data_IF_286287022498
#
_entry.id   IF_286287022498
#
_cell.length_a   1.000
_cell.length_b   1.000
_cell.length_c   1.000
_cell.angle_alpha   90.00
_cell.angle_beta   90.00
_cell.angle_gamma   90.00
#
_symmetry.space_group_name_H-M   'P 1'
#
loop_
_entity.id
_entity.type
_entity.pdbx_description
1 polymer ?
#
# COMPACT_ATOMS: atom_id res chain seq x y z
N UNK A 1 -20.37 86.62 44.89
CA UNK A 1 -20.14 86.56 43.52
C UNK A 1 -19.01 84.99 43.63
N UNK A 2 -19.51 83.94 43.43
CA UNK A 2 -18.92 82.57 43.90
C UNK A 2 -18.64 82.15 42.00
N UNK A 3 -17.50 82.20 41.72
CA UNK A 3 -16.93 81.68 40.20
C UNK A 3 -16.44 80.19 40.16
N UNK A 4 -17.71 79.56 40.21
CA UNK A 4 -17.08 77.78 39.59
C UNK A 4 -16.30 77.46 38.56
N UNK A 5 -15.14 76.55 38.78
CA UNK A 5 -14.46 76.43 37.80
C UNK A 5 -14.77 75.09 37.38
N UNK A 6 -15.10 74.99 36.13
CA UNK A 6 -15.34 73.79 35.33
C UNK A 6 -13.77 73.31 35.02
N UNK A 7 -13.64 72.05 36.00
CA UNK A 7 -12.34 70.65 35.22
C UNK A 7 -13.08 69.95 34.13
N UNK A 8 -13.08 70.19 33.04
CA UNK A 8 -13.12 69.15 32.28
C UNK A 8 -11.95 68.29 32.33
N UNK A 9 -12.36 67.06 32.76
CA UNK A 9 -11.88 65.44 32.63
C UNK A 9 -11.61 65.06 31.42
N UNK A 10 -10.74 64.84 30.61
CA UNK A 10 -10.40 64.26 29.41
C UNK A 10 -9.87 62.97 29.49
N UNK A 11 -10.84 61.95 29.76
CA UNK A 11 -10.40 60.37 29.95
C UNK A 11 -9.87 60.24 28.09
N UNK A 12 -8.47 59.78 28.28
CA UNK A 12 -7.61 59.19 26.57
C UNK A 12 -8.39 57.70 26.93
N UNK A 13 -9.07 57.55 25.94
CA UNK A 13 -9.24 56.11 26.42
C UNK A 13 -7.95 55.62 25.29
N UNK A 14 -6.94 54.45 25.73
CA UNK A 14 -6.63 53.59 25.43
C UNK A 14 -6.82 52.28 24.98
N UNK A 15 -7.61 52.43 23.40
CA UNK A 15 -7.57 51.12 22.80
C UNK A 15 -6.13 50.53 22.51
N UNK A 16 -6.13 49.52 23.19
CA UNK A 16 -5.02 48.58 22.98
C UNK A 16 -5.44 47.67 22.41
N UNK A 17 -4.93 47.69 20.38
CA UNK A 17 -5.49 47.03 19.78
C UNK A 17 -4.44 45.49 20.19
N UNK A 18 -5.15 44.45 20.27
CA UNK A 18 -4.84 43.18 20.92
C UNK A 18 -4.66 42.49 19.61
N UNK A 19 -3.85 42.39 18.53
CA UNK A 19 -3.46 41.88 17.68
C UNK A 19 -2.90 40.28 18.23
N UNK A 20 -3.71 39.50 18.16
CA UNK A 20 -3.19 37.88 18.41
C UNK A 20 -2.60 37.85 17.89
N UNK A 21 -1.03 38.26 18.03
CA UNK A 21 0.39 36.82 17.75
C UNK A 21 0.17 35.22 17.68
N UNK A 22 -0.13 34.92 16.31
CA UNK A 22 -0.39 33.54 16.10
C UNK A 22 1.14 33.33 16.66
N UNK A 23 1.67 32.94 18.03
CA UNK A 23 2.87 32.13 18.09
C UNK A 23 2.64 31.09 16.69
N UNK A 24 3.38 31.40 15.95
CA UNK A 24 3.68 29.46 15.06
C UNK A 24 4.49 28.74 15.76
N UNK A 25 4.44 27.64 16.92
CA UNK A 25 4.70 26.83 17.20
C UNK A 25 5.40 26.07 16.45
N UNK A 26 6.69 25.23 17.10
CA UNK A 26 7.30 24.14 15.99
C UNK A 26 6.23 22.72 15.73
N UNK A 27 5.97 22.49 15.11
CA UNK A 27 5.40 21.50 14.75
C UNK A 27 5.72 20.57 13.74
N UNK A 28 4.61 19.73 13.26
CA UNK A 28 4.80 18.64 12.11
C UNK A 28 3.18 18.06 11.96
N UNK A 29 3.47 17.83 10.28
CA UNK A 29 2.05 17.06 10.04
C UNK A 29 2.60 16.00 8.84
N UNK A 30 2.84 14.73 9.69
CA UNK A 30 3.29 13.68 9.24
C UNK A 30 2.53 12.82 8.31
N UNK A 31 2.58 11.85 7.42
CA UNK A 31 1.86 11.36 6.45
C UNK A 31 2.45 9.98 5.65
N UNK A 32 1.54 9.42 6.20
CA UNK A 32 2.02 7.67 5.48
C UNK A 32 1.95 7.49 4.18
N UNK A 33 2.48 7.53 3.22
CA UNK A 33 1.71 7.03 1.80
C UNK A 33 2.16 5.86 1.31
N UNK A 34 0.99 5.23 0.65
CA UNK A 34 1.20 4.13 -0.64
C UNK A 34 0.60 3.88 -1.11
N UNK A 35 0.53 2.96 -2.26
CA UNK A 35 0.17 2.19 -3.57
C UNK A 35 -1.15 1.58 -3.00
N UNK A 36 -1.91 1.86 -2.98
CA UNK A 36 -3.84 0.74 -2.89
C UNK A 36 -3.83 -0.21 -3.76
N UNK A 37 -3.68 -1.51 -3.91
CA UNK A 37 -4.06 -1.83 -5.18
C UNK A 37 -5.15 -2.43 -5.48
N UNK A 38 -5.98 -2.29 -4.02
CA UNK A 38 -7.54 -2.25 -3.82
C UNK A 38 -8.46 -1.16 -4.68
N UNK A 39 -7.80 -0.03 -4.73
CA UNK A 39 -8.18 1.26 -4.63
C UNK A 39 -7.87 2.15 -6.34
N UNK A 40 -6.92 0.99 -6.78
CA UNK A 40 -5.64 1.80 -7.88
C UNK A 40 -5.55 3.20 -7.69
N UNK A 41 -4.39 3.45 -6.88
CA UNK A 41 -4.53 5.26 -6.18
C UNK A 41 -3.49 5.27 -5.01
N UNK A 42 -3.03 6.02 -5.05
CA UNK A 42 -2.08 6.30 -4.05
C UNK A 42 -3.20 6.91 -2.81
N UNK A 43 -2.84 6.38 -1.54
CA UNK A 43 -3.42 6.28 -0.43
C UNK A 43 -2.69 6.92 0.57
N UNK A 44 -3.06 8.16 1.46
CA UNK A 44 -2.19 8.96 2.86
C UNK A 44 -3.19 8.28 3.70
N UNK A 45 -2.31 7.67 4.83
CA UNK A 45 -2.43 7.69 6.00
C UNK A 45 -2.44 9.03 6.89
N UNK A 46 -3.16 10.21 7.67
CA UNK A 46 -2.77 10.96 8.75
C UNK A 46 -3.53 10.60 10.07
N UNK A 47 -2.57 11.54 10.65
CA UNK A 47 -2.55 11.31 12.17
C UNK A 47 -4.28 11.37 13.19
N UNK A 48 -4.30 9.83 13.62
CA UNK A 48 -5.73 9.24 14.29
C UNK A 48 -6.63 8.64 12.91
N UNK A 49 -6.24 8.64 11.60
CA UNK A 49 -6.52 7.87 10.83
C UNK A 49 -6.23 6.44 10.52
N UNK A 50 -7.02 5.31 9.66
CA UNK A 50 -6.50 4.02 9.78
C UNK A 50 -6.82 3.46 8.44
N UNK A 51 -6.27 2.89 7.42
CA UNK A 51 -6.41 2.28 6.15
C UNK A 51 -5.81 0.63 6.32
N UNK A 52 -6.88 0.63 5.36
CA UNK A 52 -6.57 -1.40 4.65
C UNK A 52 -5.71 -1.37 3.54
N UNK A 53 -5.23 -1.89 3.64
CA UNK A 53 -4.52 -2.45 1.98
C UNK A 53 -3.86 -4.02 2.10
N UNK A 54 -2.93 -4.70 1.38
CA UNK A 54 -2.78 -5.66 0.99
C UNK A 54 -0.79 -5.84 1.37
N UNK A 55 -0.23 -7.04 1.70
CA UNK A 55 1.10 -7.60 1.37
C UNK A 55 1.72 -7.99 0.22
N UNK A 56 2.30 -7.30 -0.13
CA UNK A 56 3.65 -6.75 0.28
C UNK A 56 3.12 -5.06 0.54
N UNK A 57 3.37 -4.30 1.18
CA UNK A 57 2.87 -3.07 1.27
C UNK A 57 3.95 -2.10 1.23
N UNK A 58 4.59 -1.50 0.67
CA UNK A 58 5.07 -0.30 0.47
C UNK A 58 5.15 0.92 0.79
N UNK A 59 5.21 1.32 2.28
CA UNK A 59 5.05 2.99 2.93
C UNK A 59 6.27 3.79 2.82
N UNK A 60 5.68 5.12 2.51
CA UNK A 60 6.63 6.40 2.33
C UNK A 60 6.03 7.07 3.65
N UNK A 61 6.92 7.39 4.41
CA UNK A 61 6.48 8.04 5.74
C UNK A 61 7.48 8.96 5.64
N UNK A 62 6.62 10.69 5.63
CA UNK A 62 6.73 11.98 5.68
C UNK A 62 6.74 12.93 6.45
N UNK A 63 7.93 13.13 7.17
CA UNK A 63 7.87 13.96 8.86
C UNK A 63 6.85 15.30 8.08
N UNK A 64 7.26 16.46 7.24
CA UNK A 64 6.38 17.49 6.97
C UNK A 64 6.66 18.56 8.04
N UNK A 65 8.01 18.86 9.07
CA UNK A 65 8.34 19.53 9.81
C UNK A 65 8.43 20.87 9.77
N UNK A 66 7.04 21.65 10.15
CA UNK A 66 7.00 23.19 10.32
C UNK A 66 8.00 23.86 11.39
N UNK A 67 9.30 24.35 11.31
CA UNK A 67 10.05 24.88 12.21
C UNK A 67 10.63 26.07 11.89
N UNK A 68 9.60 27.39 12.30
CA UNK A 68 9.76 28.22 12.00
C UNK A 68 10.39 29.27 12.45
N UNK A 69 11.27 29.00 13.75
CA UNK A 69 12.26 29.63 14.47
C UNK A 69 13.73 28.95 14.24
N UNK A 70 14.08 28.26 13.15
CA UNK A 70 15.26 27.36 13.18
C UNK A 70 15.62 26.85 14.55
N UNK A 71 14.88 25.71 15.24
CA UNK A 71 15.44 25.11 15.90
C UNK A 71 16.73 23.59 15.09
N UNK A 72 17.47 23.14 16.30
CA UNK A 72 17.74 21.57 15.00
C UNK A 72 16.83 21.09 16.09
N UNK A 73 16.42 20.21 15.04
CA UNK A 73 15.40 18.33 15.40
C UNK A 73 16.32 17.59 14.68
N UNK A 74 15.23 16.65 15.43
CA UNK A 74 15.50 15.26 15.69
C UNK A 74 14.47 14.38 14.91
N UNK A 75 13.68 13.85 14.18
CA UNK A 75 12.35 13.23 13.87
C UNK A 75 12.71 11.54 14.42
N UNK A 76 12.20 10.81 14.48
CA UNK A 76 11.79 9.59 15.35
C UNK A 76 10.41 8.96 15.26
N UNK A 77 10.54 7.96 14.16
CA UNK A 77 9.69 7.13 13.85
C UNK A 77 9.22 5.79 14.32
N UNK A 78 8.62 5.23 14.49
CA UNK A 78 8.24 3.97 15.47
C UNK A 78 7.05 3.55 14.46
N UNK A 79 7.39 1.83 14.34
CA UNK A 79 6.53 1.20 13.25
C UNK A 79 6.38 -0.20 14.45
N UNK A 80 5.34 -0.45 14.72
CA UNK A 80 5.01 -1.84 15.34
C UNK A 80 3.36 -2.39 15.29
N UNK A 81 3.87 -3.74 16.10
CA UNK A 81 2.52 -4.62 15.85
C UNK A 81 1.16 -3.98 16.95
N UNK A 82 0.10 -3.39 16.33
CA UNK A 82 -0.44 -3.33 17.41
C UNK A 82 -1.27 -4.51 18.19
N UNK A 83 -1.28 -5.83 18.10
CA UNK A 83 -1.30 -6.32 19.53
C UNK A 83 0.12 -6.07 20.03
N UNK A 84 0.92 -4.99 20.35
CA UNK A 84 2.25 -5.11 21.26
C UNK A 84 1.57 -3.30 21.28
N UNK A 85 2.84 -2.68 21.94
CA UNK A 85 2.81 -1.33 22.46
C UNK A 85 3.68 -0.84 21.46
N UNK A 86 3.66 0.73 21.39
CA UNK A 86 5.02 1.80 20.49
C UNK A 86 6.06 1.32 21.53
N UNK A 87 6.56 1.09 22.58
CA UNK A 87 7.80 1.04 23.56
C UNK A 87 8.43 -0.78 22.87
N UNK A 88 7.57 -1.70 22.03
CA UNK A 88 8.50 -2.07 21.28
C UNK A 88 8.42 -2.22 19.73
N UNK A 89 9.22 -1.62 18.98
CA UNK A 89 8.58 -1.47 17.46
C UNK A 89 9.25 -2.35 16.85
N UNK A 90 8.83 -2.39 16.27
CA UNK A 90 9.53 -3.40 14.86
C UNK A 90 10.66 -2.98 13.92
N UNK A 91 10.52 -1.78 14.05
CA UNK A 91 11.33 -0.84 13.27
C UNK A 91 11.35 0.86 13.80
N UNK A 92 12.45 1.69 13.96
CA UNK A 92 12.68 2.54 14.53
C UNK A 92 13.83 3.55 13.38
N UNK A 93 13.14 4.56 12.32
CA UNK A 93 13.67 5.60 11.89
C UNK A 93 14.16 6.96 12.19
N UNK A 94 14.84 7.74 11.76
CA UNK A 94 15.10 9.24 12.17
C UNK A 94 15.21 9.61 10.67
N UNK A 95 14.92 9.31 10.05
CA UNK A 95 15.20 10.51 8.70
C UNK A 95 13.47 11.16 8.78
N UNK A 96 13.68 12.58 7.86
CA UNK A 96 12.62 12.83 7.59
C UNK A 96 11.46 12.18 6.70
N UNK A 97 12.11 11.51 5.72
CA UNK A 97 11.19 11.08 4.64
C UNK A 97 12.20 9.40 4.99
N UNK A 98 11.37 8.53 5.25
CA UNK A 98 11.85 7.10 4.78
C UNK A 98 11.07 6.16 4.26
N UNK A 99 11.61 4.65 4.02
CA UNK A 99 10.91 3.59 3.84
C UNK A 99 10.64 2.84 4.46
N UNK A 100 9.45 2.07 4.48
CA UNK A 100 9.49 0.63 5.17
C UNK A 100 8.52 -0.36 4.25
N UNK A 101 8.79 -1.63 3.87
CA UNK A 101 8.03 -2.72 3.47
C UNK A 101 6.82 -3.91 4.87
N UNK A 102 5.71 -3.66 4.24
CA UNK A 102 5.08 -4.56 5.44
C UNK A 102 5.02 -5.59 4.82
N UNK A 103 5.39 -6.81 5.37
CA UNK A 103 5.29 -7.99 4.54
C UNK A 103 4.39 -9.42 5.25
N UNK A 104 3.66 -8.79 6.64
CA UNK A 104 2.77 -9.53 7.58
C UNK A 104 1.87 -9.06 7.64
N UNK A 105 0.58 -10.06 7.75
CA UNK A 105 -0.47 -9.35 7.88
C UNK A 105 -0.82 -9.07 9.42
N UNK A 106 -2.26 -8.23 9.81
CA UNK A 106 -2.34 -7.68 10.88
C UNK A 106 -2.45 -5.82 11.23
N UNK A 107 -2.76 -5.43 12.42
CA UNK A 107 -2.65 -3.98 12.26
C UNK A 107 -1.07 -3.71 12.45
N UNK A 108 -0.81 -2.61 11.89
CA UNK A 108 0.31 -1.36 12.35
C UNK A 108 0.50 -0.35 12.67
N UNK A 109 0.99 -0.02 14.03
CA UNK A 109 1.01 1.62 14.35
C UNK A 109 2.00 2.17 14.05
N UNK A 110 1.53 3.40 14.06
CA UNK A 110 2.71 4.32 12.91
C UNK A 110 2.84 5.86 13.86
N UNK A 111 3.88 6.10 14.30
CA UNK A 111 4.26 7.39 14.74
C UNK A 111 5.22 8.04 14.86
N UNK A 112 4.86 9.51 14.37
CA UNK A 112 5.96 10.05 14.65
C UNK A 112 6.68 10.56 15.97
N UNK A 113 7.76 10.92 16.30
CA UNK A 113 7.95 11.88 17.40
C UNK A 113 9.02 12.65 17.09
N UNK A 114 9.28 14.27 17.01
CA UNK A 114 9.95 15.14 16.73
C UNK A 114 10.43 16.30 17.96
N UNK A 115 11.67 15.80 18.21
CA UNK A 115 12.72 16.34 19.03
C UNK A 115 13.25 18.00 18.86
N UNK A 116 12.63 18.97 19.06
CA UNK A 116 13.02 20.24 18.89
C UNK A 116 14.30 20.37 20.06
N UNK A 117 15.37 21.56 19.56
CA UNK A 117 16.73 22.16 20.11
C UNK A 117 17.00 23.41 19.89
N UNK A 118 17.27 24.19 20.65
CA UNK A 118 17.83 25.40 20.61
C UNK A 118 18.25 26.22 22.00
N UNK A 119 19.82 26.28 21.78
CA UNK A 119 20.39 27.42 22.97
C UNK A 119 20.02 26.34 24.73
N UNK A 120 19.49 25.35 24.44
CA UNK A 120 19.40 24.10 25.49
C UNK A 120 17.95 24.24 26.00
N UNK A 121 16.70 25.38 25.10
CA UNK A 121 15.63 25.06 25.04
C UNK A 121 15.17 23.58 24.55
N UNK A 122 14.06 23.01 24.32
CA UNK A 122 13.50 21.13 23.78
C UNK A 122 12.18 21.93 23.57
N UNK A 123 11.59 21.56 23.18
CA UNK A 123 10.30 20.78 22.01
C UNK A 123 10.08 19.89 21.49
N UNK A 124 9.07 19.26 22.39
CA UNK A 124 8.71 17.60 22.23
C UNK A 124 7.21 17.50 21.47
N UNK A 125 7.43 17.53 20.03
CA UNK A 125 6.21 16.75 19.08
C UNK A 125 5.68 15.10 19.09
N UNK A 126 4.38 14.82 19.43
CA UNK A 126 3.80 13.32 19.10
C UNK A 126 3.04 13.70 18.27
N UNK A 127 2.76 12.73 17.17
CA UNK A 127 1.90 12.59 16.33
C UNK A 127 0.37 11.62 17.17
N UNK A 128 -0.18 11.69 16.73
CA UNK A 128 -1.21 10.82 16.76
C UNK A 128 -1.53 9.53 15.86
N UNK A 129 -1.75 7.99 16.34
CA UNK A 129 -1.44 6.76 15.53
C UNK A 129 -1.63 7.10 14.17
N UNK A 130 -0.96 6.66 13.22
CA UNK A 130 -1.61 6.55 11.99
C UNK A 130 -1.80 4.97 11.90
N UNK A 131 -2.51 4.12 11.54
CA UNK A 131 -2.76 2.93 11.50
C UNK A 131 -2.73 2.49 10.21
N UNK A 132 -2.18 1.06 10.10
CA UNK A 132 -2.25 0.02 8.79
C UNK A 132 -2.72 -1.19 9.28
N UNK A 133 -3.94 -1.46 8.46
CA UNK A 133 -3.93 -2.83 8.21
C UNK A 133 -4.20 -3.98 7.39
N UNK A 134 -3.07 -4.45 7.07
CA UNK A 134 -3.26 -5.74 6.22
C UNK A 134 -3.94 -6.84 6.46
N UNK A 135 -4.59 -7.05 5.07
CA UNK A 135 -5.19 -7.91 4.91
C UNK A 135 -4.54 -9.39 5.27
N UNK A 136 -5.53 -10.20 5.63
CA UNK A 136 -5.16 -11.78 5.76
C UNK A 136 -4.79 -12.02 4.13
N UNK A 137 -4.42 -13.38 4.18
CA UNK A 137 -4.01 -13.80 2.69
C UNK A 137 -5.05 -14.82 2.33
N UNK A 138 -5.15 -14.79 0.78
CA UNK A 138 -6.06 -15.70 -0.14
C UNK A 138 -5.56 -15.71 -0.97
N UNK A 139 -5.92 -17.06 -1.75
CA UNK A 139 -5.41 -17.43 -2.64
C UNK A 139 -6.66 -18.50 -3.55
N UNK A 140 -6.84 -18.14 -4.73
CA UNK A 140 -8.08 -19.01 -5.56
C UNK A 140 -7.36 -19.47 -7.40
N UNK A 141 -7.40 -20.58 -7.48
CA UNK A 141 -7.45 -20.44 -8.98
C UNK A 141 -8.76 -21.01 -9.77
N UNK A 142 -8.86 -20.21 -11.20
CA UNK A 142 -10.10 -21.07 -12.09
C UNK A 142 -9.26 -22.43 -12.55
N UNK A 143 -10.25 -22.52 -12.92
CA UNK A 143 -10.48 -24.41 -13.72
C UNK A 143 -9.91 -24.21 -15.14
N UNK A 144 -9.66 -22.92 -15.64
CA UNK A 144 -9.10 -23.05 -17.28
C UNK A 144 -9.11 -21.83 -17.97
N UNK A 145 -8.92 -21.64 -19.05
CA UNK A 145 -8.43 -20.01 -19.33
C UNK A 145 -8.51 -20.70 -21.35
N UNK A 146 -8.72 -19.91 -21.78
CA UNK A 146 -8.79 -19.56 -23.13
C UNK A 146 -7.99 -18.48 -23.99
N UNK A 147 -6.67 -18.83 -24.42
CA UNK A 147 -5.51 -18.18 -25.04
C UNK A 147 -5.99 -18.27 -26.56
N UNK A 148 -7.27 -17.07 -26.98
CA UNK A 148 -7.25 -17.44 -28.20
C UNK A 148 -6.78 -15.99 -28.72
N UNK A 149 -6.88 -14.75 -28.05
CA UNK A 149 -6.95 -13.38 -28.48
C UNK A 149 -7.93 -12.71 -28.47
N UNK A 150 -8.80 -12.64 -28.33
CA UNK A 150 -10.13 -12.28 -27.99
C UNK A 150 -10.63 -11.22 -27.04
N UNK A 151 -9.10 -11.36 -25.75
CA UNK A 151 -9.24 -10.16 -24.63
C UNK A 151 -10.25 -10.63 -23.44
N UNK A 152 -10.32 -11.92 -23.92
CA UNK A 152 -11.59 -12.62 -22.53
C UNK A 152 -10.63 -14.02 -22.00
N UNK A 153 -10.31 -13.89 -21.05
CA UNK A 153 -9.44 -14.52 -20.47
C UNK A 153 -8.35 -15.44 -21.39
N UNK A 154 -7.65 -14.98 -21.82
CA UNK A 154 -6.78 -15.06 -22.97
C UNK A 154 -5.60 -15.39 -21.96
N UNK A 155 -5.35 -15.29 -20.60
CA UNK A 155 -4.20 -15.75 -19.63
C UNK A 155 -4.78 -16.51 -18.35
N UNK A 156 -4.23 -17.00 -18.01
CA UNK A 156 -4.14 -17.52 -16.32
C UNK A 156 -4.35 -16.82 -15.51
N UNK A 157 -5.12 -16.42 -15.29
CA UNK A 157 -5.19 -15.16 -13.65
C UNK A 157 -5.50 -16.21 -12.62
N UNK A 158 -4.77 -16.23 -11.17
CA UNK A 158 -5.21 -16.44 -10.13
C UNK A 158 -5.82 -15.24 -9.55
N UNK A 159 -6.57 -15.15 -8.48
CA UNK A 159 -7.20 -14.21 -7.50
C UNK A 159 -6.22 -14.06 -6.44
N UNK A 160 -5.67 -13.29 -6.38
CA UNK A 160 -4.14 -13.22 -4.45
C UNK A 160 -4.54 -12.55 -4.33
N UNK A 161 -4.50 -12.51 -2.84
CA UNK A 161 -4.57 -11.62 -2.11
C UNK A 161 -3.15 -11.37 -0.62
N UNK A 162 -2.52 -10.51 -0.12
CA UNK A 162 -1.78 -10.89 0.95
C UNK A 162 -0.93 -11.59 0.45
N UNK A 163 -0.26 -12.32 -0.55
CA UNK A 163 0.54 -13.24 -0.78
C UNK A 163 2.00 -12.50 -1.32
N UNK A 164 2.96 -13.48 -0.26
CA UNK A 164 4.20 -12.51 -0.65
C UNK A 164 5.30 -13.30 -1.29
N UNK A 165 5.07 -14.79 -1.14
CA UNK A 165 5.69 -15.76 -2.37
C UNK A 165 4.53 -16.91 -3.06
N UNK A 166 5.12 -16.72 -4.20
CA UNK A 166 4.38 -18.27 -4.98
C UNK A 166 5.35 -18.44 -6.13
N UNK A 167 4.99 -19.68 -6.08
CA UNK A 167 5.81 -20.44 -7.22
C UNK A 167 4.61 -21.65 -8.27
N UNK A 168 4.98 -21.52 -9.11
CA UNK A 168 4.27 -21.99 -10.04
C UNK A 168 4.59 -22.95 -11.27
N UNK A 169 3.86 -23.87 -11.51
CA UNK A 169 4.64 -24.74 -12.23
C UNK A 169 3.28 -25.52 -13.15
N UNK A 170 3.40 -25.75 -14.63
CA UNK A 170 2.32 -26.34 -15.53
C UNK A 170 2.64 -27.31 -16.51
N UNK A 171 1.87 -28.50 -16.10
CA UNK A 171 2.87 -29.85 -16.83
C UNK A 171 1.62 -29.94 -17.99
N UNK A 172 1.99 -30.77 -19.07
CA UNK A 172 1.23 -31.39 -19.79
C UNK A 172 0.84 -32.76 -19.58
N UNK A 173 -0.45 -33.35 -20.16
CA UNK A 173 -0.94 -34.58 -19.34
C UNK A 173 0.43 -35.74 -19.24
N UNK A 174 1.54 -35.84 -20.07
CA UNK A 174 2.40 -36.73 -19.85
C UNK A 174 3.30 -36.26 -18.45
N UNK A 175 3.16 -35.81 -17.91
CA UNK A 175 3.83 -34.93 -16.89
C UNK A 175 5.12 -34.22 -17.32
N UNK A 176 5.18 -33.44 -18.53
CA UNK A 176 6.60 -32.41 -19.08
C UNK A 176 5.87 -30.89 -18.43
N UNK A 177 7.20 -30.52 -17.97
CA UNK A 177 6.89 -28.94 -17.86
C UNK A 177 6.81 -28.26 -18.57
N UNK A 178 5.76 -27.20 -18.94
CA UNK A 178 5.46 -26.64 -20.24
C UNK A 178 5.51 -25.26 -19.70
N UNK A 179 5.00 -24.75 -18.38
CA UNK A 179 5.50 -23.16 -18.05
C UNK A 179 6.06 -23.36 -16.76
N UNK A 180 6.98 -22.44 -16.24
CA UNK A 180 6.95 -22.26 -14.65
C UNK A 180 7.12 -20.54 -14.52
N UNK A 181 6.59 -20.02 -12.92
CA UNK A 181 6.75 -19.03 -12.59
C UNK A 181 7.47 -18.92 -11.17
N UNK A 182 7.78 -17.63 -11.48
CA UNK A 182 8.13 -17.46 -9.11
C UNK A 182 8.39 -16.43 -9.07
N UNK A 183 7.36 -15.52 -8.55
CA UNK A 183 7.28 -14.44 -7.81
C UNK A 183 7.43 -14.20 -6.37
N UNK A 184 8.26 -13.17 -6.20
CA UNK A 184 8.70 -12.88 -5.03
C UNK A 184 8.03 -11.36 -4.75
N UNK A 185 7.31 -10.96 -4.09
CA UNK A 185 6.46 -10.17 -4.22
C UNK A 185 5.12 -9.92 -5.06
N UNK A 186 4.20 -10.66 -5.23
CA UNK A 186 3.54 -10.86 -6.69
C UNK A 186 3.05 -9.48 -7.46
N UNK A 187 3.40 -9.57 -8.42
CA UNK A 187 2.77 -8.11 -8.91
C UNK A 187 1.51 -8.26 -9.29
N UNK A 188 0.35 -7.30 -9.23
CA UNK A 188 -0.90 -7.46 -9.82
C UNK A 188 -0.80 -7.16 -11.72
N UNK A 189 -2.40 -7.90 -12.13
CA UNK A 189 -2.15 -7.42 -13.80
C UNK A 189 -2.87 -5.44 -13.44
N UNK A 190 -2.32 -5.11 -14.08
CA UNK A 190 -3.00 -3.58 -14.58
C UNK A 190 -4.43 -3.55 -14.17
N UNK A 191 -5.30 -4.56 -15.39
CA UNK A 191 -6.01 -4.02 -15.76
C UNK A 191 -7.45 -5.06 -14.34
N UNK A 192 -6.76 -5.80 -13.60
CA UNK A 192 -7.18 -6.21 -12.54
C UNK A 192 -6.65 -6.54 -10.94
N UNK A 193 -7.00 -5.91 -10.24
CA UNK A 193 -6.27 -5.42 -8.88
C UNK A 193 -6.49 -6.24 -8.41
N UNK A 194 -6.51 -7.20 -7.84
CA UNK A 194 -6.07 -8.65 -7.18
C UNK A 194 -5.90 -10.10 -8.03
N UNK A 195 -5.58 -10.25 -9.26
CA UNK A 195 -5.70 -10.63 -10.09
C UNK A 195 -3.74 -10.95 -10.54
N UNK A 196 -3.50 -11.82 -10.23
CA UNK A 196 -1.97 -12.18 -10.80
C UNK A 196 -1.97 -12.99 -12.66
N UNK A 197 -1.46 -12.82 -13.36
CA UNK A 197 -1.22 -13.54 -14.52
C UNK A 197 -0.07 -14.82 -14.14
N UNK A 198 -0.68 -16.09 -14.03
CA UNK A 198 1.06 -16.98 -14.32
C UNK A 198 1.32 -17.55 -15.79
N UNK A 199 0.32 -17.91 -17.20
CA UNK A 199 0.64 -18.14 -17.77
C UNK A 199 -0.23 -17.83 -18.60
N UNK A 200 0.31 -17.29 -20.18
CA UNK A 200 0.09 -16.78 -21.45
C UNK A 200 -0.84 -18.18 -22.23
N UNK A 201 -0.32 -19.47 -22.19
CA UNK A 201 -1.20 -20.45 -23.00
C UNK A 201 0.34 -20.42 -23.65
N UNK A 202 1.52 -20.34 -23.80
CA UNK A 202 2.13 -20.77 -24.78
C UNK A 202 3.55 -21.25 -24.15
N UNK A 203 4.14 -22.26 -24.79
CA UNK A 203 5.03 -22.76 -24.43
C UNK A 203 6.06 -22.45 -25.72
N UNK A 204 7.61 -22.33 -25.15
CA UNK A 204 8.84 -21.80 -26.56
C UNK A 204 8.05 -21.07 -27.52
N UNK A 205 7.53 -19.68 -27.13
CA UNK A 205 6.87 -19.31 -27.82
C UNK A 205 5.17 -19.39 -28.71
N UNK A 206 4.73 -20.68 -28.98
CA UNK A 206 4.13 -21.04 -29.03
C UNK A 206 2.55 -21.46 -28.26
N UNK A 207 1.54 -20.75 -28.45
CA UNK A 207 0.36 -21.84 -28.14
C UNK A 207 0.47 -23.26 -28.00
N UNK A 208 -0.01 -23.38 -26.76
CA UNK A 208 0.11 -24.83 -26.53
C UNK A 208 -1.05 -25.65 -27.31
N UNK A 209 -1.42 -27.29 -27.39
CA UNK A 209 -2.48 -27.18 -28.02
C UNK A 209 -3.88 -27.00 -26.84
N UNK A 210 -5.23 -27.62 -27.40
CA UNK A 210 -6.09 -27.25 -26.46
C UNK A 210 -6.47 -28.98 -25.57
N UNK A 211 -6.77 -28.51 -24.56
CA UNK A 211 -6.53 -30.07 -23.59
C UNK A 211 -6.29 -29.29 -22.27
N UNK A 212 -6.39 -30.61 -21.13
CA UNK A 212 -5.95 -30.71 -19.95
C UNK A 212 -4.81 -30.18 -19.57
N UNK A 213 -4.47 -29.10 -18.66
CA UNK A 213 -2.46 -29.60 -18.18
C UNK A 213 -3.44 -29.53 -16.80
N UNK A 214 -2.13 -29.40 -15.89
CA UNK A 214 -1.99 -29.70 -14.63
C UNK A 214 -1.24 -28.46 -14.00
N UNK A 215 -1.56 -27.64 -12.81
CA UNK A 215 -0.78 -26.99 -12.33
C UNK A 215 -0.17 -27.20 -11.07
N UNK A 216 0.53 -27.29 -10.23
CA UNK A 216 1.48 -27.33 -8.91
C UNK A 216 1.75 -26.06 -8.43
N UNK A 217 0.98 -25.10 -7.58
CA UNK A 217 1.19 -23.96 -6.97
C UNK A 217 1.60 -23.77 -5.72
N UNK A 218 2.56 -23.48 -5.27
CA UNK A 218 3.13 -22.95 -3.82
C UNK A 218 2.77 -21.44 -3.77
N UNK A 219 2.22 -20.83 -2.26
CA UNK A 219 1.94 -19.52 -2.46
C UNK A 219 2.33 -19.81 -1.04
N UNK A 220 2.48 -18.62 -0.17
CA UNK A 220 2.93 -18.09 1.28
C UNK A 220 2.35 -16.65 1.65
N UNK A 221 1.15 -16.89 2.25
CA UNK A 221 0.80 -15.64 2.85
C UNK A 221 1.23 -15.03 3.75
N UNK A 222 1.08 -13.20 4.01
CA UNK A 222 1.68 -12.68 4.54
C UNK A 222 1.19 -12.99 6.13
N UNK A 223 -0.47 -13.99 6.07
CA UNK A 223 -0.34 -14.36 7.57
C UNK A 223 0.42 -15.79 7.97
N UNK A 224 1.33 -16.01 7.38
CA UNK A 224 2.04 -17.54 7.36
C UNK A 224 1.44 -18.56 6.65
N UNK A 225 0.08 -18.57 5.96
CA UNK A 225 -0.34 -19.18 5.70
C UNK A 225 0.00 -19.85 4.36
N UNK A 226 0.25 -21.40 4.18
CA UNK A 226 0.93 -21.96 3.33
C UNK A 226 -0.41 -22.60 2.53
N UNK A 227 -0.22 -22.33 1.30
CA UNK A 227 -1.10 -22.19 -0.19
C UNK A 227 -0.42 -23.98 -0.87
N UNK A 228 -0.92 -25.05 -0.90
CA UNK A 228 -0.34 -26.11 -2.02
C UNK A 228 -1.62 -26.23 -2.77
N UNK A 229 -2.24 -25.63 -3.64
CA UNK A 229 -2.96 -26.15 -4.90
C UNK A 229 -2.53 -27.24 -5.97
N UNK A 230 -3.03 -28.35 -6.28
CA UNK A 230 -2.58 -29.12 -7.40
C UNK A 230 -4.11 -29.38 -7.97
N UNK A 231 -4.29 -28.66 -9.25
CA UNK A 231 -5.07 -29.12 -10.22
C UNK A 231 -5.29 -29.43 -11.02
N UNK A 232 -6.30 -29.74 -12.12
CA UNK A 232 -6.45 -29.79 -13.53
C UNK A 232 -7.03 -28.08 -14.23
N UNK A 233 -6.33 -27.97 -15.18
CA UNK A 233 -6.38 -26.89 -15.86
C UNK A 233 -6.96 -26.92 -17.58
N UNK A 234 -7.74 -26.14 -17.97
CA UNK A 234 -8.25 -26.62 -19.14
C UNK A 234 -8.32 -25.44 -20.31
N UNK A 235 -7.18 -25.48 -21.41
CA UNK A 235 -7.03 -24.81 -22.15
C UNK A 235 -7.50 -24.96 -23.17
N UNK A 236 -8.55 -23.90 -23.47
CA UNK A 236 -9.49 -24.42 -25.17
C UNK A 236 -9.57 -23.08 -25.72
N UNK A 237 -8.59 -23.11 -26.90
CA UNK A 237 -8.81 -21.99 -27.55
C UNK A 237 -10.01 -21.19 -28.33
N UNK A 238 -11.21 -22.55 -27.98
CA UNK A 238 -12.72 -21.95 -28.60
C UNK A 238 -11.93 -22.83 -30.71
N UNK A 239 -13.59 -22.55 -31.07
CA UNK A 239 -13.49 -22.88 -32.14
C UNK A 239 -13.62 -21.58 -33.38
N UNK A 240 -11.92 -21.08 -33.45
CA UNK A 240 -12.32 -20.42 -34.71
C UNK A 240 -13.53 -21.28 -35.95
N UNK A 241 -14.46 -20.31 -36.34
CA UNK A 241 -14.92 -20.87 -37.50
C UNK A 241 -13.91 -20.18 -38.36
N UNK A 242 -13.99 -21.79 -39.48
CA UNK A 242 -12.95 -21.95 -40.04
C UNK A 242 -14.01 -20.63 -41.49
N UNK A 243 -13.52 -19.75 -41.46
CA UNK A 243 -13.76 -18.91 -42.77
C UNK A 243 -13.93 -19.58 -44.11
N UNK A 244 -15.26 -20.17 -44.45
CA UNK A 244 -15.33 -20.40 -45.97
C UNK A 244 -14.84 -19.69 -46.56
N UNK A 245 -13.48 -20.18 -47.14
CA UNK A 245 -13.34 -20.29 -48.51
C UNK A 245 -14.20 -20.63 -49.68
N UNK A 246 -15.46 -19.48 -49.58
CA UNK A 246 -16.23 -19.48 -51.03
C UNK A 246 -15.52 -18.76 -51.88
N UNK A 247 -14.41 -19.32 -52.65
CA UNK A 247 -14.31 -18.28 -53.72
C UNK A 247 -13.92 -19.95 -54.89
N UNK A 248 -14.98 -19.87 -55.53
CA UNK A 248 -15.47 -20.45 -56.80
C UNK A 248 -15.75 -19.86 -57.42
N UNK A 249 -15.39 -19.06 -58.98
CA UNK A 249 -15.68 -18.79 -60.39
C UNK A 249 -14.48 -18.32 -60.61
#
# INVERSE_FOLDING_TARGET
MKKTILIQLVSALFLSVFFPMTLKAQDASPVVQFYSIDEAADVEVTPGSSQTAQAPLDLTLIANVDNPDNYNYVCEWRIWNTKKNEFTPLVTRFEEETHYTLTQSGGFGIKLYVTFSLDGDTIEYESETMTVVISESKLTCPDGFSPNNDQINDTYRITAQSIVKLDAKFFNRWGQLVHSVTLNNAQHAEDEPNKIILWDGKHDGKYVQDGVYFINLYGLGSDGIEYKIKKAVNVLKGFRERGETTGRN
#
